data_IF_478907919403
#
_entry.id   IF_478907919403
#
_cell.length_a   1.000
_cell.length_b   1.000
_cell.length_c   1.000
_cell.angle_alpha   90.00
_cell.angle_beta   90.00
_cell.angle_gamma   90.00
#
_symmetry.space_group_name_H-M   'P 1'
#
loop_
_entity.id
_entity.type
_entity.pdbx_description
1 polymer ?
#
# COMPACT_ATOMS: atom_id res chain seq x y z
N UNK A 1 8.11 12.23 9.51
CA UNK A 1 6.78 12.71 9.54
C UNK A 1 6.54 10.79 8.82
N UNK A 2 5.87 10.12 9.01
CA UNK A 2 5.49 8.80 9.05
C UNK A 2 4.18 8.61 8.32
N UNK A 3 3.78 7.66 7.47
CA UNK A 3 2.39 7.52 7.13
C UNK A 3 1.38 5.90 7.76
N UNK A 4 0.86 6.11 8.50
CA UNK A 4 -0.20 4.97 9.36
C UNK A 4 -0.89 4.62 8.04
N UNK A 5 -0.47 3.24 7.28
CA UNK A 5 -1.35 2.77 6.39
C UNK A 5 -2.60 1.59 7.51
N UNK A 6 -3.89 2.01 6.92
CA UNK A 6 -5.03 1.38 7.95
C UNK A 6 -5.70 0.40 6.69
N UNK A 7 -6.41 -1.17 6.90
CA UNK A 7 -7.45 -1.45 5.99
C UNK A 7 -8.25 -2.16 7.25
N UNK A 8 -9.92 -2.00 6.76
CA UNK A 8 -10.78 -2.40 7.82
C UNK A 8 -10.84 -2.10 8.82
N UNK A 9 -10.12 -0.70 9.09
CA UNK A 9 -10.35 -0.33 10.55
C UNK A 9 -8.73 -1.19 11.11
N UNK A 10 -8.03 -1.52 10.79
CA UNK A 10 -6.62 -2.18 11.32
C UNK A 10 -5.08 -1.36 10.81
N UNK A 11 -4.71 -1.35 11.81
CA UNK A 11 -3.10 -0.67 10.96
C UNK A 11 -2.69 -1.56 11.01
N UNK A 12 -2.42 -1.81 9.66
CA UNK A 12 -1.45 -3.12 9.15
C UNK A 12 0.43 -2.64 8.50
N UNK A 13 0.49 -1.39 9.14
CA UNK A 13 1.81 -1.01 9.33
C UNK A 13 1.77 0.81 9.17
N UNK A 14 3.30 1.16 8.97
CA UNK A 14 3.66 2.57 9.01
C UNK A 14 4.91 2.30 8.36
N UNK A 15 4.74 3.78 7.33
CA UNK A 15 5.83 3.66 6.19
C UNK A 15 6.14 5.42 6.28
N UNK A 16 7.47 5.43 6.02
CA UNK A 16 7.93 6.98 5.72
C UNK A 16 7.43 7.46 4.52
N UNK A 17 7.25 6.61 3.38
CA UNK A 17 6.79 7.34 1.94
C UNK A 17 4.89 6.74 1.76
N UNK A 18 4.58 7.83 1.04
CA UNK A 18 3.27 6.86 0.25
C UNK A 18 3.18 7.86 -1.17
N UNK A 19 3.20 6.82 -2.17
CA UNK A 19 3.29 7.54 -3.82
C UNK A 19 1.84 7.11 -3.88
N UNK A 20 1.06 8.46 -4.56
CA UNK A 20 0.28 8.35 -4.96
C UNK A 20 0.16 8.09 -6.54
N UNK A 21 -0.90 7.10 -6.77
CA UNK A 21 -1.01 6.50 -8.23
C UNK A 21 -2.35 6.55 -8.74
N UNK A 22 -2.43 6.26 -10.16
CA UNK A 22 -3.91 5.45 -10.68
C UNK A 22 -2.97 4.93 -11.80
N UNK A 23 -4.07 4.05 -12.87
CA UNK A 23 -3.96 3.12 -13.62
C UNK A 23 -3.75 4.50 -15.19
N UNK A 24 -2.81 4.45 -16.06
CA UNK A 24 -2.63 5.45 -17.10
C UNK A 24 -3.04 4.52 -18.32
N UNK A 25 -3.97 4.66 -19.60
CA UNK A 25 -3.77 4.29 -20.44
C UNK A 25 -2.91 3.27 -21.56
N UNK A 26 -1.78 3.23 -20.89
CA UNK A 26 -0.98 2.57 -21.86
C UNK A 26 -0.71 0.76 -20.56
N UNK A 27 -1.69 0.99 -19.75
CA UNK A 27 -1.47 0.07 -18.99
C UNK A 27 -0.81 -0.43 -17.24
N UNK A 28 0.10 1.03 -17.37
CA UNK A 28 1.13 1.46 -16.21
C UNK A 28 0.97 2.03 -15.12
N UNK A 29 0.98 2.08 -13.77
CA UNK A 29 0.70 2.61 -12.73
C UNK A 29 1.68 4.06 -13.17
N UNK A 30 1.10 5.30 -12.92
CA UNK A 30 1.86 6.75 -13.02
C UNK A 30 1.63 7.31 -11.33
N UNK A 31 2.87 7.97 -11.50
CA UNK A 31 2.87 9.03 -10.08
C UNK A 31 1.63 10.24 -10.52
N UNK A 32 1.31 10.36 -9.13
CA UNK A 32 0.17 11.62 -9.45
C UNK A 32 0.04 12.53 -8.28
N UNK A 33 -0.47 13.81 -8.69
CA UNK A 33 -1.22 14.65 -7.03
C UNK A 33 -2.20 13.82 -6.46
N UNK A 34 -2.65 14.02 -4.96
CA UNK A 34 -3.18 13.29 -4.30
C UNK A 34 -4.68 13.47 -4.52
N UNK A 35 -5.40 14.22 -5.52
CA UNK A 35 -7.00 14.23 -5.52
C UNK A 35 -6.75 13.58 -7.03
N UNK A 36 -5.99 13.38 -7.96
CA UNK A 36 -5.85 12.62 -9.48
C UNK A 36 -6.14 10.57 -8.98
N UNK A 37 -5.69 10.95 -7.11
CA UNK A 37 -5.01 9.12 -7.59
C UNK A 37 -6.59 8.44 -7.15
N UNK A 38 -6.16 7.34 -7.58
CA UNK A 38 -6.81 6.04 -7.41
C UNK A 38 -6.65 5.30 -6.37
N UNK A 39 -5.33 5.27 -6.18
CA UNK A 39 -4.85 4.22 -5.22
C UNK A 39 -3.15 4.97 -4.70
N UNK A 40 -2.25 4.21 -4.18
CA UNK A 40 -1.10 4.49 -3.29
C UNK A 40 -0.27 3.27 -3.47
N UNK A 41 1.23 3.53 -4.07
CA UNK A 41 2.06 2.32 -3.69
C UNK A 41 2.68 2.93 -2.58
N UNK A 42 2.90 1.74 -1.43
CA UNK A 42 3.57 1.91 -0.08
C UNK A 42 4.71 0.64 0.50
N UNK A 43 5.74 0.97 0.80
CA UNK A 43 6.17 0.13 1.30
C UNK A 43 6.17 -0.56 2.40
N UNK A 44 5.85 -1.66 2.59
CA UNK A 44 5.23 -2.35 3.95
C UNK A 44 6.14 -3.55 4.84
N UNK A 45 6.45 -4.03 5.50
CA UNK A 45 6.54 -6.08 5.75
C UNK A 45 5.49 -6.55 5.39
N UNK A 46 5.57 -7.36 4.46
CA UNK A 46 5.18 -8.81 4.08
C UNK A 46 3.73 -8.88 4.77
N UNK A 47 2.77 -9.23 4.50
CA UNK A 47 1.63 -9.22 5.43
C UNK A 47 1.62 -10.75 5.46
N UNK A 48 1.64 -10.98 7.34
CA UNK A 48 2.11 -12.62 7.77
C UNK A 48 1.23 -13.66 6.76
N UNK A 49 1.04 -13.81 5.91
CA UNK A 49 0.14 -15.18 4.78
C UNK A 49 -0.14 -14.65 3.59
N UNK A 50 0.85 -14.27 2.56
CA UNK A 50 0.69 -15.12 1.50
C UNK A 50 1.29 -15.70 1.43
N UNK A 51 0.12 -17.13 1.02
CA UNK A 51 0.61 -18.72 0.71
C UNK A 51 1.47 -18.40 -0.73
N UNK A 52 2.53 -18.67 -0.45
CA UNK A 52 3.41 -19.05 -2.02
C UNK A 52 2.90 -20.65 -2.50
N UNK A 53 2.55 -20.70 -3.75
CA UNK A 53 1.81 -21.45 -4.76
C UNK A 53 2.44 -23.29 -4.35
N UNK A 54 3.53 -22.90 -3.23
CA UNK A 54 3.65 -24.60 -2.91
C UNK A 54 3.20 -24.31 -1.52
N UNK A 55 2.51 -23.48 -0.92
CA UNK A 55 2.24 -24.00 0.33
C UNK A 55 2.63 -23.28 1.55
N UNK A 56 3.94 -23.12 1.51
CA UNK A 56 5.28 -22.69 1.64
C UNK A 56 5.21 -21.24 2.19
N UNK A 57 4.67 -20.70 3.12
CA UNK A 57 5.22 -18.96 3.48
C UNK A 57 6.35 -18.71 3.75
N UNK A 58 7.54 -18.55 2.78
CA UNK A 58 8.59 -18.51 3.56
C UNK A 58 8.65 -16.59 3.51
N UNK A 59 8.29 -16.17 4.57
CA UNK A 59 8.81 -14.64 5.23
C UNK A 59 10.20 -14.87 5.83
N UNK A 60 10.36 -14.05 4.59
CA UNK A 60 12.00 -13.67 4.81
C UNK A 60 12.30 -12.67 6.32
N UNK A 61 12.35 -13.03 7.35
CA UNK A 61 12.70 -11.68 8.66
C UNK A 61 13.00 -10.47 7.70
N UNK A 62 12.48 -9.99 7.71
CA UNK A 62 13.11 -8.15 7.49
C UNK A 62 12.55 -7.84 5.79
N UNK A 63 12.52 -8.63 5.11
CA UNK A 63 12.26 -8.18 3.88
C UNK A 63 10.62 -6.73 3.85
N UNK A 64 10.81 -6.06 3.15
CA UNK A 64 10.27 -4.62 2.65
C UNK A 64 9.45 -5.13 1.19
N UNK A 65 8.29 -5.28 1.18
CA UNK A 65 7.58 -5.28 -0.27
C UNK A 65 6.90 -3.54 -0.43
N UNK A 66 7.18 -3.53 -2.04
CA UNK A 66 5.84 -2.52 -2.48
C UNK A 66 4.66 -3.10 -2.65
N UNK A 67 3.38 -2.44 -1.77
CA UNK A 67 2.37 -3.02 -1.91
C UNK A 67 1.36 -1.90 -2.68
N UNK A 68 0.70 -2.04 -3.44
CA UNK A 68 -0.44 -1.35 -3.77
C UNK A 68 -1.77 -1.86 -3.65
N UNK A 69 -2.56 -0.49 -2.98
CA UNK A 69 -3.81 -0.37 -2.47
C UNK A 69 -4.44 0.26 -2.93
N UNK A 70 -5.48 0.72 -3.52
CA UNK A 70 -6.93 1.52 -3.93
C UNK A 70 -6.93 2.48 -2.65
N UNK A 71 -7.81 3.53 -3.18
CA UNK A 71 -8.16 4.59 -2.49
C UNK A 71 -9.61 4.03 -1.82
N UNK A 72 -9.64 4.23 -0.79
CA UNK A 72 -11.88 4.04 -0.44
C UNK A 72 -12.67 4.32 -1.26
N UNK A 73 -13.66 3.96 -1.94
CA UNK A 73 -14.39 4.01 -2.75
C UNK A 73 -13.80 3.88 -4.28
N UNK A 74 -12.23 3.91 -4.58
CA UNK A 74 -11.66 3.99 -5.59
C UNK A 74 -11.72 2.12 -6.13
N UNK A 75 -11.30 1.99 -7.33
CA UNK A 75 -11.30 0.67 -7.87
C UNK A 75 -10.03 0.33 -8.67
N UNK A 76 -8.74 0.73 -8.46
CA UNK A 76 -7.42 0.64 -9.09
C UNK A 76 -7.26 -0.78 -9.54
N UNK A 77 -7.12 -1.13 -10.66
CA UNK A 77 -7.30 -2.69 -11.18
C UNK A 77 -5.64 -3.06 -10.46
N UNK A 78 -5.47 -4.23 -9.85
CA UNK A 78 -4.34 -4.84 -9.69
C UNK A 78 -3.43 -4.57 -7.99
N UNK A 79 -4.42 -3.59 -7.74
CA UNK A 79 -4.76 -3.49 -5.88
C UNK A 79 -4.93 -4.91 -5.09
N UNK A 80 -3.89 -4.76 -3.57
CA UNK A 80 -4.43 -5.54 -3.08
C UNK A 80 -5.75 -5.68 -2.17
N UNK A 81 -6.15 -4.46 -2.24
CA UNK A 81 -7.51 -4.22 -1.59
C UNK A 81 -7.43 -2.46 -1.04
N UNK A 82 -8.59 -2.31 -0.44
CA UNK A 82 -8.86 -0.95 -0.03
C UNK A 82 -8.01 -0.74 0.81
N UNK A 83 -7.16 0.35 1.26
CA UNK A 83 -6.32 0.99 2.23
C UNK A 83 -6.80 2.83 2.38
N UNK A 84 -6.54 2.85 3.78
CA UNK A 84 -6.40 4.35 3.94
C UNK A 84 -4.97 4.47 4.31
N UNK A 85 -4.50 5.94 4.57
CA UNK A 85 -3.35 6.35 5.32
C UNK A 85 -3.50 7.66 5.96
N UNK A 86 -3.02 7.70 6.83
CA UNK A 86 -2.77 8.84 7.83
C UNK A 86 -1.27 9.72 8.10
N UNK A 87 -1.52 10.44 7.44
CA UNK A 87 0.05 11.15 8.05
C UNK A 87 0.53 11.26 9.69
N UNK A 88 1.57 11.09 10.24
CA UNK A 88 1.86 11.58 11.78
C UNK A 88 3.23 12.32 11.66
N UNK A 89 2.56 13.42 12.32
CA UNK A 89 3.80 14.02 12.86
C UNK A 89 4.30 13.81 13.52
N UNK A 90 5.92 13.59 13.73
CA UNK A 90 6.17 13.28 14.75
C UNK A 90 6.69 13.90 16.07
N UNK A 91 6.05 14.03 17.06
CA UNK A 91 5.70 14.97 18.09
C UNK A 91 7.16 14.72 18.90
N UNK A 92 7.93 15.94 19.29
CA UNK A 92 9.41 15.56 19.47
C UNK A 92 9.32 15.01 21.08
#
# INVERSE_FOLDING_TARGET
MSYRVMQDGREIGVSPTIVHIFLGDNGAYQECPPDEAEGFCVKLPPDTQMPLEDGTAVVEPGALRDTVFSLPGKKLPGAVGEAAYKMQEETP
#
